data_IF_245158277070
#
_entry.id   IF_245158277070
#
_cell.length_a   1.000
_cell.length_b   1.000
_cell.length_c   1.000
_cell.angle_alpha   90.00
_cell.angle_beta   90.00
_cell.angle_gamma   90.00
#
_symmetry.space_group_name_H-M   'P 1'
#
loop_
_entity.id
_entity.type
_entity.pdbx_description
1 polymer ?
#
# COMPACT_ATOMS: atom_id res chain seq x y z
N UNK A 1 10.77 -7.38 10.21
CA UNK A 1 11.13 -6.72 11.08
C UNK A 1 9.28 -6.20 11.51
N UNK A 2 9.06 -5.22 12.96
CA UNK A 2 7.83 -5.95 13.22
C UNK A 2 6.47 -4.21 13.54
N UNK A 3 7.20 -3.28 12.50
CA UNK A 3 6.27 -2.24 12.34
C UNK A 3 5.40 -2.30 10.82
N UNK A 4 5.28 -1.36 10.05
CA UNK A 4 4.37 -1.24 9.23
C UNK A 4 5.29 -1.58 7.81
N UNK A 5 4.50 -2.15 7.10
CA UNK A 5 4.50 -2.59 5.60
C UNK A 5 4.03 -1.40 4.51
N UNK A 6 4.64 -0.41 4.28
CA UNK A 6 3.89 0.42 3.58
C UNK A 6 3.84 0.11 2.05
N UNK A 7 3.05 -0.10 0.70
CA UNK A 7 2.73 0.03 -0.38
C UNK A 7 2.41 0.98 -0.81
N UNK A 8 3.11 1.34 -1.72
CA UNK A 8 2.75 2.49 -2.81
C UNK A 8 2.42 1.75 -4.22
N UNK A 9 0.91 2.14 -4.10
CA UNK A 9 0.55 1.37 -5.35
C UNK A 9 -0.95 2.19 -6.21
N UNK A 10 -0.46 1.92 -7.38
CA UNK A 10 -1.76 2.90 -8.43
C UNK A 10 -3.52 2.02 -7.80
N UNK A 11 -4.06 2.86 -7.74
CA UNK A 11 -5.63 2.36 -7.27
C UNK A 11 -6.04 1.57 -8.32
N UNK A 12 -5.82 1.79 -9.34
CA UNK A 12 -6.54 0.49 -10.66
C UNK A 12 -5.09 -0.24 -10.94
N UNK A 13 -5.66 -1.59 -11.44
CA UNK A 13 -5.01 -3.01 -11.69
C UNK A 13 -4.01 -3.62 -10.67
N UNK A 14 -2.82 -2.53 -10.27
CA UNK A 14 -1.74 -3.44 -9.43
C UNK A 14 -2.32 -3.32 -7.98
N UNK A 15 -2.92 -2.80 -7.29
CA UNK A 15 -3.65 -3.05 -6.08
C UNK A 15 -4.13 -4.48 -5.77
N UNK A 16 -5.20 -4.74 -6.75
CA UNK A 16 -5.95 -5.87 -7.18
C UNK A 16 -4.91 -7.06 -6.76
N UNK A 17 -3.45 -7.18 -7.55
CA UNK A 17 -2.99 -8.30 -7.87
C UNK A 17 -2.73 -8.79 -6.70
N UNK A 18 -1.91 -7.42 -6.26
CA UNK A 18 -1.01 -7.89 -4.33
C UNK A 18 -2.52 -7.89 -3.19
N UNK A 19 -3.23 -7.36 -3.53
CA UNK A 19 -4.50 -7.68 -2.55
C UNK A 19 -4.47 -9.35 -2.51
N UNK A 20 -4.78 -9.49 -3.80
CA UNK A 20 -5.18 -10.86 -3.76
C UNK A 20 -4.48 -12.24 -3.58
N UNK A 21 -2.97 -11.56 -4.00
CA UNK A 21 -1.89 -12.59 -3.49
C UNK A 21 -1.40 -12.58 -1.66
N UNK A 22 -1.28 -11.33 -1.52
CA UNK A 22 -1.39 -11.35 0.29
C UNK A 22 -2.36 -12.25 0.47
N UNK A 23 -3.78 -11.94 0.04
CA UNK A 23 -4.69 -12.47 1.49
C UNK A 23 -4.71 -13.97 0.41
N UNK A 24 -4.65 -14.70 -0.57
CA UNK A 24 -3.91 -15.85 -1.00
C UNK A 24 -2.79 -16.77 -0.29
N UNK A 25 -1.92 -15.76 0.35
CA UNK A 25 -0.77 -16.60 1.20
C UNK A 25 -0.95 -16.43 2.32
N UNK A 26 -2.03 -15.55 2.82
CA UNK A 26 -2.71 -15.79 4.09
C UNK A 26 -3.52 -16.83 4.42
N UNK A 27 -4.17 -17.00 3.66
CA UNK A 27 -5.16 -18.14 3.53
C UNK A 27 -4.32 -19.60 3.63
N UNK A 28 -3.14 -19.97 2.83
CA UNK A 28 -3.04 -20.45 3.01
C UNK A 28 -1.57 -21.07 3.85
N UNK A 29 -2.07 -20.01 4.64
CA UNK A 29 -0.95 -20.14 5.59
C UNK A 29 0.56 -19.72 5.80
N UNK A 30 1.08 -19.21 4.36
CA UNK A 30 2.70 -19.11 4.16
C UNK A 30 2.71 -17.85 4.44
N UNK A 31 2.18 -17.34 5.06
CA UNK A 31 2.44 -15.89 6.00
C UNK A 31 1.60 -15.83 6.69
N UNK A 32 1.62 -15.10 8.09
CA UNK A 32 0.82 -14.68 9.25
C UNK A 32 -0.06 -13.73 8.80
N UNK A 33 -1.55 -13.69 8.71
CA UNK A 33 -2.39 -12.96 9.37
C UNK A 33 -2.19 -11.98 9.65
N UNK A 34 -2.51 -10.26 8.67
CA UNK A 34 -2.39 -9.12 9.78
C UNK A 34 -3.56 -8.22 8.94
N UNK A 35 -3.56 -7.38 9.77
CA UNK A 35 -4.38 -6.20 9.41
C UNK A 35 -3.68 -5.64 7.73
N UNK A 36 -4.51 -5.45 6.88
CA UNK A 36 -4.73 -4.47 5.55
C UNK A 36 -5.15 -3.71 5.31
N UNK A 37 -4.49 -2.40 5.12
CA UNK A 37 -5.31 -1.00 4.89
C UNK A 37 -5.43 -0.58 3.40
N UNK A 38 -6.56 -0.03 2.92
CA UNK A 38 -6.27 0.43 1.28
C UNK A 38 -6.36 1.70 1.32
N UNK A 39 -5.33 2.39 1.73
CA UNK A 39 -5.88 3.90 2.16
C UNK A 39 -5.56 5.02 0.82
N UNK A 40 -6.73 3.95 0.09
CA UNK A 40 -6.87 5.70 -1.05
C UNK A 40 -8.16 5.48 -1.38
N UNK A 41 -9.21 6.70 -1.66
CA UNK A 41 -10.32 6.77 -1.69
C UNK A 41 -11.18 6.57 -3.22
N UNK A 42 -9.78 6.43 -4.22
CA UNK A 42 -10.24 6.32 -5.14
C UNK A 42 -10.36 5.10 -5.52
N UNK A 43 -9.03 3.90 -4.86
CA UNK A 43 -9.40 2.48 -4.83
C UNK A 43 -10.87 2.17 -4.52
N UNK A 44 -11.27 2.44 -2.95
CA UNK A 44 -12.11 2.53 -2.66
C UNK A 44 -13.36 2.73 -3.53
N UNK A 45 -13.68 4.01 -4.36
CA UNK A 45 -14.28 4.28 -5.48
C UNK A 45 -14.61 3.05 -6.97
N UNK A 46 -13.37 2.50 -7.16
CA UNK A 46 -13.06 1.64 -7.96
C UNK A 46 -13.27 0.24 -7.98
N UNK A 47 -13.16 -0.05 -6.02
CA UNK A 47 -13.69 -1.27 -5.84
C UNK A 47 -14.92 -1.79 -5.69
N UNK A 48 -15.76 -0.20 -5.67
CA UNK A 48 -17.51 -0.32 -5.54
C UNK A 48 -17.94 -0.14 -7.53
N UNK A 49 -17.41 -0.30 -8.06
CA UNK A 49 -17.81 0.03 -9.39
C UNK A 49 -16.96 -1.65 -9.99
N UNK A 50 -15.92 -1.81 -9.64
CA UNK A 50 -15.49 -3.35 -9.44
C UNK A 50 -16.41 -4.22 -9.09
N UNK A 51 -16.90 -4.25 -8.20
CA UNK A 51 -17.98 -4.95 -7.63
C UNK A 51 -19.06 -5.83 -7.80
N UNK A 52 -19.74 -4.38 -8.94
CA UNK A 52 -21.00 -4.48 -9.91
C UNK A 52 -20.35 -5.36 -10.96
N UNK A 53 -19.45 -5.32 -11.01
CA UNK A 53 -19.49 -6.09 -13.04
C UNK A 53 -18.14 -7.38 -12.18
N UNK A 54 -17.69 -7.89 -11.06
CA UNK A 54 -17.18 -8.37 -10.87
C UNK A 54 -17.47 -9.91 -11.49
N UNK A 55 -18.84 -10.51 -11.34
CA UNK A 55 -19.60 -11.51 -12.32
C UNK A 55 -19.06 -11.51 -13.39
N UNK A 56 -18.88 -10.63 -14.37
CA UNK A 56 -18.27 -10.57 -15.93
C UNK A 56 -16.98 -11.16 -16.15
N UNK A 57 -16.09 -10.63 -14.92
CA UNK A 57 -14.25 -10.76 -14.87
C UNK A 57 -13.59 -11.94 -14.50
N UNK A 58 -14.45 -13.20 -14.59
CA UNK A 58 -14.40 -14.69 -14.68
C UNK A 58 -13.52 -14.63 -13.64
N UNK A 59 -12.70 -15.71 -13.33
CA UNK A 59 -11.41 -16.34 -11.98
C UNK A 59 -11.12 -15.41 -11.83
N UNK A 60 -10.26 -14.05 -12.02
CA UNK A 60 -9.69 -13.06 -11.72
C UNK A 60 -10.60 -11.84 -10.79
N UNK A 61 -11.92 -11.85 -11.68
CA UNK A 61 -12.71 -11.04 -10.58
C UNK A 61 -12.95 -11.32 -9.30
N UNK A 62 -13.34 -13.21 -9.41
CA UNK A 62 -13.94 -13.77 -8.17
C UNK A 62 -12.77 -13.97 -6.66
N UNK A 63 -11.56 -14.20 -7.59
CA UNK A 63 -10.63 -14.17 -6.42
C UNK A 63 -9.99 -12.34 -5.90
N UNK A 64 -10.02 -11.63 -6.73
CA UNK A 64 -10.18 -9.98 -6.06
C UNK A 64 -11.40 -9.90 -5.13
N UNK A 65 -12.97 -10.17 -5.45
CA UNK A 65 -13.71 -10.50 -4.36
C UNK A 65 -13.20 -11.16 -3.13
N UNK A 66 -13.05 -12.40 -3.14
CA UNK A 66 -13.00 -12.96 -2.07
C UNK A 66 -12.11 -11.97 -1.16
N UNK A 67 -10.61 -11.20 -1.76
CA UNK A 67 -9.76 -10.48 -1.27
C UNK A 67 -10.13 -9.30 -0.46
N UNK A 68 -10.86 -8.54 -1.27
CA UNK A 68 -11.60 -6.96 -1.00
C UNK A 68 -12.62 -7.56 0.69
N UNK A 69 -13.45 -9.02 0.56
CA UNK A 69 -13.99 -9.08 1.66
C UNK A 69 -13.47 -9.77 2.68
N UNK A 70 -12.16 -10.17 2.54
CA UNK A 70 -11.70 -10.78 3.62
C UNK A 70 -11.58 -9.78 4.45
N UNK A 71 -11.89 -10.14 5.99
CA UNK A 71 -11.83 -9.96 7.48
C UNK A 71 -10.71 -8.96 8.01
N UNK A 72 -9.70 -9.12 7.25
CA UNK A 72 -8.77 -8.50 7.98
C UNK A 72 -8.17 -7.24 7.08
N UNK A 73 -9.13 -6.74 5.80
CA UNK A 73 -9.37 -5.81 4.94
C UNK A 73 -9.77 -4.94 5.30
N UNK A 74 -9.56 -3.52 5.60
CA UNK A 74 -10.52 -2.35 5.98
C UNK A 74 -9.94 -1.36 4.53
N UNK A 75 -10.55 -0.65 4.56
CA UNK A 75 -10.77 1.06 3.55
C UNK A 75 -10.61 1.81 4.24
N UNK A 76 -9.92 2.86 3.70
CA UNK A 76 -10.63 4.12 4.10
C UNK A 76 -11.16 5.39 3.26
N UNK A 77 -11.99 6.28 3.79
CA UNK A 77 -12.84 6.99 3.22
C UNK A 77 -12.27 8.39 3.38
N UNK A 78 -12.30 8.51 4.47
CA UNK A 78 -12.43 10.14 5.10
C UNK A 78 -10.82 10.38 5.45
N UNK A 79 -10.71 11.60 5.45
CA UNK A 79 -9.43 11.99 6.00
C UNK A 79 -8.51 11.65 7.55
N UNK A 80 -10.14 11.40 8.41
CA UNK A 80 -9.89 11.24 9.96
C UNK A 80 -9.23 9.69 9.69
N UNK A 81 -10.24 8.81 9.07
CA UNK A 81 -9.76 7.29 9.11
C UNK A 81 -8.60 7.20 8.40
N UNK A 82 -7.98 8.16 7.39
CA UNK A 82 -6.59 7.97 6.98
C UNK A 82 -6.14 8.40 8.08
N UNK A 83 -5.94 9.72 9.05
CA UNK A 83 -4.84 9.51 10.04
C UNK A 83 -4.71 8.99 11.09
N UNK A 84 -6.07 7.86 11.55
CA UNK A 84 -6.48 7.70 12.31
C UNK A 84 -5.46 5.90 12.16
N UNK A 85 -4.66 5.75 11.11
CA UNK A 85 -4.04 4.47 10.66
C UNK A 85 -2.37 4.69 11.50
N UNK A 86 -2.28 5.87 11.73
CA UNK A 86 -1.11 6.36 12.23
C UNK A 86 -1.00 5.80 13.77
N UNK A 87 -1.70 5.25 14.25
CA UNK A 87 -2.40 5.10 15.66
C UNK A 87 -2.43 3.18 16.02
N UNK A 88 -1.90 2.84 14.91
CA UNK A 88 -2.24 1.35 14.27
C UNK A 88 -0.76 1.08 15.19
N UNK A 89 -1.02 -0.11 15.51
CA UNK A 89 0.39 -0.99 16.40
C UNK A 89 0.59 -2.29 15.92
N UNK A 90 1.71 -2.80 16.21
CA UNK A 90 2.10 -4.08 15.97
C UNK A 90 2.16 -4.41 14.30
N UNK A 91 2.56 -5.25 13.31
CA UNK A 91 2.60 -5.52 12.35
C UNK A 91 1.14 -5.56 11.35
N UNK A 92 1.45 -4.51 10.43
CA UNK A 92 0.20 -4.49 9.24
C UNK A 92 0.83 -3.74 8.18
N UNK A 93 0.06 -3.91 6.61
CA UNK A 93 0.33 -3.40 5.91
C UNK A 93 -0.27 -2.57 5.45
N UNK A 94 -0.08 -1.08 5.16
CA UNK A 94 -1.04 -0.25 4.46
C UNK A 94 -0.55 0.08 2.42
N UNK A 95 -1.74 -0.42 1.67
CA UNK A 95 -1.44 0.22 0.18
C UNK A 95 -2.40 1.59 0.46
N UNK A 96 -1.49 2.45 -0.38
CA UNK A 96 -1.66 3.78 -0.68
C UNK A 96 -1.48 4.28 -1.92
N UNK A 97 -1.75 5.23 -2.76
CA UNK A 97 -1.81 5.84 -3.61
C UNK A 97 -1.12 7.06 -3.56
N UNK A 98 -0.22 7.77 -4.45
CA UNK A 98 0.25 7.22 -5.47
C UNK A 98 1.21 5.79 -5.61
N UNK A 99 1.24 5.21 -7.03
CA UNK A 99 2.33 4.01 -6.77
C UNK A 99 3.90 4.67 -6.92
N UNK A 100 3.96 5.57 -7.44
CA UNK A 100 5.30 6.25 -7.37
C UNK A 100 5.83 7.73 -6.59
N UNK A 101 4.68 7.64 -5.42
CA UNK A 101 4.66 8.39 -4.07
C UNK A 101 4.71 9.79 -4.53
N UNK A 102 4.48 10.46 -6.06
CA UNK A 102 4.32 11.93 -6.23
C UNK A 102 3.34 12.75 -5.57
N UNK A 103 1.98 12.17 -4.95
CA UNK A 103 0.54 12.40 -4.90
C UNK A 103 -0.08 11.26 -3.82
N UNK A 104 -0.83 12.24 -3.13
CA UNK A 104 -2.12 11.79 -2.49
C UNK A 104 -1.55 10.91 -1.33
N UNK A 105 -2.03 10.11 -0.69
CA UNK A 105 -2.00 9.95 0.88
C UNK A 105 -0.65 8.85 1.19
N UNK A 106 -0.23 8.27 0.00
CA UNK A 106 1.54 7.79 0.18
C UNK A 106 2.52 8.50 0.74
N UNK A 107 1.99 9.98 0.79
CA UNK A 107 3.15 10.39 1.18
C UNK A 107 2.95 11.57 1.99
N UNK A 108 1.63 11.48 2.88
CA UNK A 108 1.51 11.67 4.11
C UNK A 108 2.20 10.05 5.26
N UNK A 109 1.95 8.91 4.47
CA UNK A 109 2.52 7.74 4.88
C UNK A 109 4.02 7.81 5.25
N UNK A 110 4.73 8.10 3.86
CA UNK A 110 5.87 7.97 3.83
C UNK A 110 6.73 9.18 4.64
N UNK A 111 6.17 10.33 5.35
CA UNK A 111 6.15 11.44 6.35
C UNK A 111 6.25 10.93 7.43
N UNK A 112 5.19 9.91 7.60
CA UNK A 112 4.72 9.49 8.90
C UNK A 112 5.92 8.46 9.72
N UNK A 113 7.00 7.69 8.54
CA UNK A 113 6.98 5.94 8.93
C UNK A 113 8.49 6.31 7.89
N UNK A 114 8.71 6.97 7.12
CA UNK A 114 10.23 7.17 6.76
C UNK A 114 11.42 7.10 7.32
N UNK A 115 11.39 7.60 8.95
CA UNK A 115 12.49 7.97 9.74
C UNK A 115 12.69 6.90 10.79
N UNK A 116 12.05 5.94 10.35
CA UNK A 116 11.00 4.55 11.59
C UNK A 116 11.59 3.15 10.89
N UNK A 117 13.13 3.34 11.56
CA UNK A 117 13.81 1.70 11.39
C UNK A 117 12.82 0.82 11.01
N UNK A 118 11.82 0.64 11.65
CA UNK A 118 11.15 -0.79 11.69
C UNK A 118 9.61 -0.72 10.60
N UNK A 119 9.96 0.67 9.82
CA UNK A 119 8.88 0.76 8.48
C UNK A 119 9.56 -0.06 7.27
N UNK A 120 9.16 -0.85 6.52
CA UNK A 120 9.27 -1.17 4.90
C UNK A 120 8.39 -0.65 3.89
N UNK A 121 8.93 0.29 3.16
CA UNK A 121 8.10 0.91 1.76
C UNK A 121 8.99 -0.27 0.66
N UNK A 122 7.87 -1.13 0.08
CA UNK A 122 7.96 -1.87 -0.63
C UNK A 122 7.29 -1.77 -2.26
N UNK A 123 8.03 -1.33 -2.77
CA UNK A 123 7.69 -0.82 -4.52
C UNK A 123 7.51 -2.49 -5.06
N UNK A 124 6.12 -2.46 -5.36
CA UNK A 124 5.73 -3.36 -6.63
C UNK A 124 5.39 -3.01 -7.83
N UNK A 125 5.77 -1.69 -8.02
CA UNK A 125 5.86 -1.63 -9.45
C UNK A 125 6.84 -0.02 -10.41
N UNK A 126 7.02 -0.20 -10.85
CA UNK A 126 7.81 0.84 -11.64
C UNK A 126 7.94 2.45 -11.51
N UNK A 127 8.94 2.50 -11.32
CA UNK A 127 9.04 4.26 -10.57
C UNK A 127 10.26 4.92 -11.55
N UNK A 128 9.54 6.04 -12.38
CA UNK A 128 9.98 6.65 -12.67
C UNK A 128 11.38 7.97 -12.73
N UNK A 129 12.21 8.11 -13.23
CA UNK A 129 13.54 8.88 -12.80
C UNK A 129 12.55 10.03 -12.50
N UNK A 130 13.36 10.65 -11.39
CA UNK A 130 12.78 11.89 -10.73
C UNK A 130 11.73 11.68 -10.11
N UNK A 131 11.06 10.22 -9.83
CA UNK A 131 9.96 10.45 -8.74
C UNK A 131 10.83 10.56 -7.54
N UNK A 132 9.58 10.71 -6.59
CA UNK A 132 10.23 10.31 -4.87
C UNK A 132 10.28 9.03 -5.03
N UNK A 133 9.30 8.17 -5.54
CA UNK A 133 9.84 6.46 -5.12
C UNK A 133 10.99 6.04 -5.70
N UNK A 134 11.34 6.40 -6.97
CA UNK A 134 13.02 6.37 -7.54
C UNK A 134 14.18 6.81 -6.33
N UNK A 135 13.98 7.68 -6.04
CA UNK A 135 14.78 8.66 -5.21
C UNK A 135 14.72 7.42 -4.19
N UNK A 136 13.63 7.52 -3.23
CA UNK A 136 13.65 6.64 -1.90
C UNK A 136 14.19 4.94 -2.57
N UNK A 137 13.89 4.79 -3.86
CA UNK A 137 14.44 3.06 -4.23
C UNK A 137 15.72 2.99 -4.29
N UNK A 138 16.28 3.92 -4.39
CA UNK A 138 17.51 4.08 -4.96
C UNK A 138 18.89 4.62 -3.94
N UNK A 139 17.92 4.75 -2.76
CA UNK A 139 18.45 4.49 -1.60
C UNK A 139 18.97 5.96 -0.31
N UNK A 140 18.20 6.96 -0.90
CA UNK A 140 18.30 8.07 -0.51
C UNK A 140 18.29 8.19 1.23
N UNK A 141 19.38 9.01 1.85
CA UNK A 141 19.48 8.91 3.46
C UNK A 141 17.97 9.80 3.65
N UNK A 142 17.98 11.32 3.01
CA UNK A 142 17.51 12.44 3.15
C UNK A 142 16.53 12.23 1.89
N UNK A 143 15.01 12.87 1.96
CA UNK A 143 14.29 13.45 1.36
C UNK A 143 13.46 14.48 2.32
N UNK A 144 12.92 15.38 1.00
CA UNK A 144 11.94 16.28 1.27
C UNK A 144 10.55 16.14 0.57
N UNK A 145 9.28 16.45 1.83
CA UNK A 145 8.16 15.89 1.35
C UNK A 145 7.35 16.94 1.65
N UNK A 146 6.93 17.91 1.18
CA UNK A 146 5.91 18.92 1.57
C UNK A 146 6.73 20.24 2.18
N UNK A 147 7.79 20.43 2.06
CA UNK A 147 8.99 21.35 2.47
C UNK A 147 9.48 20.49 3.75
N UNK A 148 9.08 19.76 4.24
CA UNK A 148 9.87 19.60 5.38
C UNK A 148 11.45 17.92 5.37
N UNK A 149 12.01 18.33 5.24
CA UNK A 149 13.32 17.34 5.53
C UNK A 149 12.97 15.70 6.10
N UNK A 150 13.37 15.02 5.89
CA UNK A 150 12.86 13.78 6.64
C UNK A 150 14.20 12.69 5.93
N UNK A 151 14.96 12.12 7.08
CA UNK A 151 15.76 10.99 7.29
C UNK A 151 15.13 9.90 7.04
N UNK A 152 15.85 9.01 6.50
CA UNK A 152 15.33 8.17 5.77
C UNK A 152 16.03 6.50 6.67
N UNK A 153 15.18 5.97 7.88
CA UNK A 153 15.58 4.78 8.69
C UNK A 153 14.63 3.56 7.62
N UNK A 154 13.95 4.18 7.31
CA UNK A 154 12.96 2.66 6.95
C UNK A 154 13.76 1.42 5.82
N UNK A 155 13.06 0.47 5.76
CA UNK A 155 13.95 -0.41 4.60
C UNK A 155 13.12 -0.25 3.29
N UNK A 156 14.43 -0.31 2.49
CA UNK A 156 13.34 0.16 1.52
C UNK A 156 13.71 -1.40 0.49
N UNK A 157 12.31 -2.24 0.10
CA UNK A 157 12.36 -3.08 -0.87
C UNK A 157 11.70 -3.15 -2.11
N UNK A 158 12.08 -4.03 -3.15
CA UNK A 158 11.76 -3.63 -4.32
C UNK A 158 10.90 -5.16 -5.17
N UNK A 159 10.08 -5.16 -5.23
CA UNK A 159 9.09 -6.47 -5.88
C UNK A 159 8.64 -6.61 -7.34
N UNK A 160 9.71 -6.87 -8.28
CA UNK A 160 9.42 -6.69 -9.68
C UNK A 160 8.32 -8.11 -10.42
N UNK A 161 7.16 -7.87 -9.74
CA UNK A 161 5.97 -8.72 -10.05
C UNK A 161 5.22 -8.44 -10.93
N UNK A 162 4.88 -7.16 -11.15
CA UNK A 162 3.88 -6.67 -11.12
C UNK A 162 3.82 -5.12 -12.11
#
# INVERSE_FOLDING_TARGET
>A
AGGVLLIPSFAVERTQEVLTDLVALMDEGEVPRCPIMIDSPLASRATEAFKKHAADLGHGGKAFLRALNAPNVRFTETAEQSKALDLVRGFHIIIAASGMCEAGRIRHRLKNWLWRPECTVLFVGFQAAGTLGRILQEGATDVRIQGEEIHVCARMATLDAY
#
